data_IF_427390483899
#
_entry.id   IF_427390483899
#
_cell.length_a   1.000
_cell.length_b   1.000
_cell.length_c   1.000
_cell.angle_alpha   90.00
_cell.angle_beta   90.00
_cell.angle_gamma   90.00
#
_symmetry.space_group_name_H-M   'P 1'
#
loop_
_entity.id
_entity.type
_entity.pdbx_description
1 polymer ?
#
# COMPACT_ATOMS: atom_id res chain seq x y z
N UNK A 1 14.71 -13.04 9.16
CA UNK A 1 13.16 -12.33 8.73
C UNK A 1 13.62 -12.26 7.37
N UNK A 2 12.55 -12.56 6.14
CA UNK A 2 12.73 -11.66 4.89
C UNK A 2 12.85 -10.16 5.03
N UNK A 3 13.35 -9.94 4.39
CA UNK A 3 13.02 -8.36 3.96
C UNK A 3 12.84 -8.01 2.68
N UNK A 4 11.98 -7.24 2.80
CA UNK A 4 10.93 -6.86 1.04
C UNK A 4 11.52 -5.73 0.77
N UNK A 5 12.01 -5.56 -0.82
CA UNK A 5 12.88 -4.30 -0.86
C UNK A 5 11.56 -3.90 -1.97
N UNK A 6 11.14 -2.72 -2.07
CA UNK A 6 10.64 -1.84 -3.42
C UNK A 6 11.72 -1.08 -4.01
N UNK A 7 11.85 -1.05 -5.50
CA UNK A 7 12.72 0.72 -6.09
C UNK A 7 12.20 1.27 -6.19
N UNK A 8 10.93 1.11 -5.59
CA UNK A 8 10.16 3.18 -5.60
C UNK A 8 11.09 3.92 -4.70
N UNK A 9 11.56 5.25 -5.19
CA UNK A 9 12.17 6.08 -3.84
C UNK A 9 10.96 6.88 -3.35
N UNK A 10 9.52 6.96 -3.86
CA UNK A 10 8.35 8.41 -3.29
C UNK A 10 7.22 7.23 -3.03
N UNK A 11 6.89 7.46 -1.33
CA UNK A 11 5.40 6.98 -1.03
C UNK A 11 4.89 8.52 -0.01
N UNK A 12 3.20 7.43 0.03
CA UNK A 12 2.52 8.60 0.73
C UNK A 12 2.87 8.34 2.65
N UNK A 13 4.56 9.21 2.53
CA UNK A 13 4.91 9.04 3.50
C UNK A 13 6.30 10.37 3.62
N UNK A 14 6.45 10.97 5.09
CA UNK A 14 8.13 12.30 4.32
C UNK A 14 8.90 12.03 4.52
N UNK A 15 9.17 10.79 4.25
CA UNK A 15 10.78 10.72 3.78
C UNK A 15 10.78 11.16 2.07
N UNK A 16 9.70 11.29 1.56
CA UNK A 16 9.60 11.75 0.03
C UNK A 16 9.53 12.91 -0.05
N UNK A 17 9.99 13.73 1.03
CA UNK A 17 10.62 15.32 0.93
C UNK A 17 11.98 15.40 0.73
N UNK A 18 12.18 14.83 1.30
CA UNK A 18 13.90 14.37 1.40
C UNK A 18 14.41 13.80 -0.51
N UNK A 19 13.38 12.58 -0.83
CA UNK A 19 13.96 12.26 -1.73
C UNK A 19 14.01 13.39 -2.87
N UNK A 20 12.78 14.20 -2.94
CA UNK A 20 12.75 15.50 -4.09
C UNK A 20 13.94 16.31 -4.05
N UNK A 21 14.75 16.02 -3.29
CA UNK A 21 15.89 17.21 -2.49
C UNK A 21 16.91 16.44 -2.91
N UNK A 22 16.85 15.46 -3.75
CA UNK A 22 17.73 14.26 -3.88
C UNK A 22 19.16 13.97 -2.81
N UNK A 23 18.23 14.25 -1.75
CA UNK A 23 19.38 13.34 -0.64
C UNK A 23 19.01 11.74 -0.25
N UNK A 24 19.24 10.82 -0.59
CA UNK A 24 19.56 9.51 -0.42
C UNK A 24 18.45 9.17 1.23
N UNK A 25 17.69 8.37 0.68
CA UNK A 25 16.69 8.14 1.92
C UNK A 25 16.54 6.24 2.27
N UNK A 26 16.06 5.55 2.90
CA UNK A 26 15.51 4.78 3.61
C UNK A 26 14.36 4.97 4.17
N UNK A 27 13.12 4.21 4.14
CA UNK A 27 11.97 3.96 4.55
C UNK A 27 11.63 2.43 4.94
N UNK A 28 11.91 2.92 6.46
CA UNK A 28 11.14 1.30 7.10
C UNK A 28 9.96 1.00 7.74
N UNK A 29 9.23 0.27 7.07
CA UNK A 29 7.96 0.15 7.85
C UNK A 29 7.82 -1.84 7.92
N UNK A 30 7.16 -2.21 9.30
CA UNK A 30 6.49 -3.04 9.71
C UNK A 30 5.68 -3.81 9.26
N UNK A 31 4.83 -2.80 7.84
CA UNK A 31 3.51 -3.77 7.66
C UNK A 31 2.31 -2.93 8.18
N UNK A 32 1.25 -2.59 7.59
CA UNK A 32 -0.18 -2.82 7.85
C UNK A 32 -0.90 -3.84 9.05
N UNK A 33 -1.64 -3.33 9.39
CA UNK A 33 -2.53 -4.63 10.48
C UNK A 33 -3.85 -4.06 10.16
N UNK A 34 -4.73 -4.88 10.29
CA UNK A 34 -5.99 -4.70 10.50
C UNK A 34 -7.08 -3.69 10.85
N UNK A 35 -6.72 -2.90 12.24
CA UNK A 35 -6.64 -1.56 12.96
C UNK A 35 -6.26 -0.05 12.42
N UNK A 36 -5.19 -0.75 11.63
CA UNK A 36 -4.31 0.44 11.16
C UNK A 36 -5.40 1.75 10.81
N UNK A 37 -5.10 2.99 11.59
CA UNK A 37 -6.00 3.68 11.70
C UNK A 37 -7.10 4.14 11.83
N UNK A 38 -7.74 3.21 12.72
CA UNK A 38 -8.75 3.04 13.40
C UNK A 38 -8.92 3.34 15.06
N UNK A 39 -9.93 3.70 15.61
CA UNK A 39 -10.11 4.35 17.25
C UNK A 39 -9.41 3.18 18.23
N UNK A 40 -9.54 1.19 17.21
CA UNK A 40 -9.09 0.23 18.19
C UNK A 40 -7.50 -0.18 17.82
N UNK A 41 -6.73 0.74 16.80
CA UNK A 41 -5.65 0.65 17.06
C UNK A 41 -4.60 0.92 18.33
N UNK A 42 -4.61 -0.28 18.62
CA UNK A 42 -3.79 -0.28 20.40
C UNK A 42 -2.24 -0.47 20.50
N UNK A 43 -1.62 -0.75 21.67
CA UNK A 43 -0.28 -1.22 21.63
C UNK A 43 -0.17 -2.93 21.46
N UNK A 44 -1.31 -3.98 21.54
CA UNK A 44 -1.36 -5.02 21.31
C UNK A 44 -1.19 -5.45 20.02
N UNK A 45 -1.25 -4.82 19.31
CA UNK A 45 -1.20 -4.45 17.41
C UNK A 45 -0.10 -4.31 17.12
N UNK A 46 0.90 -3.70 18.11
CA UNK A 46 2.41 -3.61 17.57
C UNK A 46 3.06 -4.55 16.87
N UNK A 47 4.07 -4.88 15.78
CA UNK A 47 4.51 -5.76 15.30
C UNK A 47 5.88 -6.15 16.40
N UNK A 48 6.04 -5.91 17.28
CA UNK A 48 6.98 -5.68 18.17
C UNK A 48 8.72 -6.27 17.30
N UNK A 49 8.73 -7.79 17.31
CA UNK A 49 9.66 -8.58 16.67
C UNK A 49 10.15 -7.84 15.55
N UNK A 50 9.39 -7.26 14.59
CA UNK A 50 9.34 -6.68 13.52
C UNK A 50 9.93 -5.17 13.07
N UNK A 51 9.90 -4.74 14.61
CA UNK A 51 10.74 -3.33 15.09
C UNK A 51 12.23 -3.36 15.57
N UNK A 52 12.21 -4.53 16.03
CA UNK A 52 13.54 -5.09 16.90
C UNK A 52 14.73 -5.27 16.02
N UNK A 53 13.61 -6.08 14.50
CA UNK A 53 14.56 -6.87 13.50
C UNK A 53 14.54 -4.80 12.77
N UNK A 54 14.07 -4.65 12.33
CA UNK A 54 14.18 -3.10 11.65
C UNK A 54 15.15 -2.04 12.38
N UNK A 55 15.21 -2.20 13.87
CA UNK A 55 16.04 -1.27 14.37
C UNK A 55 17.01 -1.94 14.32
N UNK A 56 17.91 -2.97 14.70
CA UNK A 56 18.87 -3.79 14.09
C UNK A 56 19.57 -3.32 12.45
N UNK A 57 18.63 -3.81 12.24
CA UNK A 57 18.98 -3.27 10.21
C UNK A 57 19.60 -1.40 10.33
N UNK A 58 18.99 -0.83 11.04
CA UNK A 58 19.31 0.50 11.10
C UNK A 58 20.29 1.11 11.36
N UNK A 59 21.02 0.30 12.96
CA UNK A 59 21.67 0.15 13.38
C UNK A 59 23.11 -0.07 12.57
N UNK A 60 23.27 -1.22 11.90
CA UNK A 60 24.18 -1.70 11.22
C UNK A 60 24.29 -1.18 9.68
N UNK A 61 23.02 0.07 9.11
CA UNK A 61 23.23 0.76 8.23
C UNK A 61 24.05 1.75 8.28
N UNK A 62 23.83 2.21 9.83
CA UNK A 62 24.08 3.42 10.07
C UNK A 62 25.58 3.42 10.59
N UNK A 63 26.26 2.22 10.98
CA UNK A 63 27.48 2.32 11.52
C UNK A 63 28.79 1.48 9.81
N UNK A 64 27.91 0.81 9.56
CA UNK A 64 28.64 0.66 8.05
C UNK A 64 28.77 1.87 7.06
N UNK A 65 27.75 2.74 7.04
CA UNK A 65 27.74 4.34 6.48
C UNK A 65 28.53 5.40 6.92
N UNK A 66 28.49 5.24 8.37
CA UNK A 66 29.39 5.94 9.07
C UNK A 66 30.52 6.29 8.12
N UNK A 67 31.41 5.21 8.05
CA UNK A 67 32.98 5.17 7.53
C UNK A 67 32.98 5.29 5.85
N UNK A 68 31.66 5.59 5.34
CA UNK A 68 31.67 5.60 4.01
C UNK A 68 32.20 7.32 3.53
N UNK A 69 32.17 7.54 2.77
CA UNK A 69 31.98 8.81 1.93
C UNK A 69 30.50 9.31 1.68
N UNK A 70 30.00 10.30 1.84
CA UNK A 70 28.60 10.84 1.23
C UNK A 70 27.85 9.64 0.17
N UNK A 71 27.08 9.47 0.16
CA UNK A 71 26.37 8.52 -0.27
C UNK A 71 25.82 9.10 -1.65
N UNK A 72 26.00 8.51 -2.83
CA UNK A 72 25.60 9.08 -3.97
C UNK A 72 23.70 9.10 -3.97
N UNK A 73 23.05 9.79 -4.65
CA UNK A 73 21.63 9.64 -4.52
C UNK A 73 21.36 9.12 -5.87
N UNK A 74 20.86 8.00 -6.11
CA UNK A 74 20.45 7.27 -7.32
C UNK A 74 18.92 7.48 -7.64
N UNK A 75 18.36 8.16 -8.22
CA UNK A 75 17.06 8.34 -8.90
C UNK A 75 16.40 6.72 -8.98
N UNK A 76 15.25 6.29 -8.74
CA UNK A 76 14.10 5.40 -9.02
C UNK A 76 13.45 5.44 -10.31
N UNK A 77 12.68 4.72 -10.94
CA UNK A 77 11.77 4.73 -11.95
C UNK A 77 10.93 5.22 -11.42
N UNK A 78 10.90 6.99 -11.33
CA UNK A 78 9.51 7.16 -11.00
C UNK A 78 8.11 7.09 -11.49
N UNK A 79 7.16 6.57 -10.89
CA UNK A 79 5.59 6.42 -11.17
C UNK A 79 5.30 7.93 -10.95
N UNK A 80 5.30 9.04 -11.50
CA UNK A 80 4.43 10.30 -11.21
C UNK A 80 3.02 10.48 -9.78
N UNK A 81 3.63 10.48 -9.13
CA UNK A 81 2.34 10.71 -7.91
C UNK A 81 1.69 11.81 -8.70
N UNK A 82 0.52 11.61 -9.17
CA UNK A 82 -0.38 12.58 -9.86
C UNK A 82 -0.88 13.34 -8.51
N UNK A 83 -0.67 14.62 -9.22
CA UNK A 83 -1.06 15.88 -7.81
C UNK A 83 -2.36 15.56 -6.73
N UNK A 84 -2.82 15.91 -5.95
CA UNK A 84 -3.60 15.35 -4.55
C UNK A 84 -5.16 15.21 -5.40
N UNK A 85 -5.10 13.81 -5.03
CA UNK A 85 -6.66 13.23 -5.84
C UNK A 85 -7.27 13.56 -4.55
N UNK A 86 -8.46 14.03 -4.59
CA UNK A 86 -9.70 13.82 -4.14
C UNK A 86 -10.73 13.04 -4.70
N UNK A 87 -10.79 12.01 -3.86
CA UNK A 87 -11.52 10.94 -4.40
C UNK A 87 -13.00 11.31 -4.30
N UNK A 88 -13.91 10.96 -5.26
CA UNK A 88 -15.28 11.25 -5.07
C UNK A 88 -16.08 9.80 -4.47
N UNK A 89 -15.09 8.86 -4.58
CA UNK A 89 -16.28 7.55 -4.28
C UNK A 89 -14.49 6.97 -2.94
N UNK A 90 -15.20 5.64 -2.35
CA UNK A 90 -14.25 4.79 -1.53
C UNK A 90 -14.87 3.76 -1.58
N UNK A 91 -14.16 2.36 -1.90
CA UNK A 91 -14.32 0.73 -1.41
C UNK A 91 -14.54 0.59 -0.19
N UNK A 92 -13.68 1.12 0.20
CA UNK A 92 -13.78 0.83 2.16
C UNK A 92 -12.50 0.08 2.14
N UNK A 93 -11.72 -0.49 1.29
CA UNK A 93 -10.33 -1.50 1.40
C UNK A 93 -9.41 -0.92 1.93
N UNK A 94 -8.62 -1.35 2.90
CA UNK A 94 -7.22 -0.90 3.16
C UNK A 94 -6.24 -2.28 2.62
N UNK A 95 -5.06 -1.59 1.93
CA UNK A 95 -4.08 -1.98 0.99
C UNK A 95 -3.20 -2.21 1.84
N UNK A 96 -2.50 -3.47 1.43
CA UNK A 96 -1.55 -4.01 1.88
C UNK A 96 -0.21 -3.17 1.01
N UNK A 97 0.52 -2.37 2.22
CA UNK A 97 1.50 -1.78 1.22
C UNK A 97 2.40 -2.65 0.92
N UNK A 98 2.80 -3.05 2.06
CA UNK A 98 3.94 -4.54 1.88
C UNK A 98 3.82 -6.07 0.91
N UNK A 99 2.95 -5.56 -0.12
CA UNK A 99 2.63 -6.80 -1.61
C UNK A 99 3.74 -6.68 -2.68
N UNK A 100 4.00 -7.44 -2.56
CA UNK A 100 4.60 -6.90 -4.30
C UNK A 100 4.26 -7.62 -5.49
N UNK A 101 3.05 -8.53 -5.33
CA UNK A 101 1.77 -9.15 -5.76
C UNK A 101 1.44 -8.34 -7.11
N UNK A 102 1.07 -8.68 -8.43
CA UNK A 102 0.64 -7.44 -9.53
C UNK A 102 -0.62 -7.34 -8.94
N UNK A 103 -1.41 -6.46 -8.08
CA UNK A 103 -2.83 -6.70 -8.34
C UNK A 103 -2.82 -5.19 -6.70
N UNK A 104 -4.00 -5.59 -6.12
CA UNK A 104 -4.05 -4.44 -5.08
C UNK A 104 -4.60 -5.56 -3.82
N UNK A 105 -3.78 -6.08 -2.96
CA UNK A 105 -4.02 -7.30 -1.84
C UNK A 105 -4.78 -6.19 -0.79
N UNK A 106 -5.44 -6.77 -0.11
CA UNK A 106 -6.29 -6.34 0.66
C UNK A 106 -6.13 -6.51 1.93
N UNK A 107 -5.28 -5.92 3.11
CA UNK A 107 -5.37 -6.24 4.45
C UNK A 107 -6.17 -5.93 5.14
N UNK A 108 -7.41 -5.33 4.87
CA UNK A 108 -8.50 -4.89 6.13
C UNK A 108 -9.60 -4.41 4.77
N UNK A 109 -11.13 -4.73 5.58
CA UNK A 109 -12.26 -4.49 5.01
C UNK A 109 -12.98 -3.63 6.22
N UNK A 110 -13.72 -2.22 5.60
CA UNK A 110 -14.15 -1.66 6.67
C UNK A 110 -15.89 -1.89 6.76
N UNK A 111 -15.98 -2.17 7.75
CA UNK A 111 -17.71 -2.29 7.96
C UNK A 111 -18.74 -1.61 7.15
N UNK A 112 -20.20 -2.26 6.62
CA UNK A 112 -20.45 -1.20 6.20
C UNK A 112 -20.28 -0.25 4.74
N UNK A 113 -19.02 -0.32 4.19
CA UNK A 113 -18.41 -0.11 2.95
C UNK A 113 -19.03 -0.88 1.60
N UNK A 114 -18.81 -0.57 0.43
CA UNK A 114 -18.96 -0.98 -0.36
C UNK A 114 -18.08 -2.12 -0.52
N UNK A 115 -17.33 -2.67 -0.38
CA UNK A 115 -16.32 -3.92 -0.48
C UNK A 115 -16.79 -4.73 0.86
N UNK A 116 -17.26 -4.62 1.81
CA UNK A 116 -18.23 -5.01 2.63
C UNK A 116 -19.25 -5.79 2.05
N UNK A 117 -19.78 -4.70 1.43
CA UNK A 117 -21.33 -4.97 1.09
C UNK A 117 -21.29 -5.64 -0.11
N UNK A 118 -19.97 -6.14 -0.97
CA UNK A 118 -20.16 -6.65 -2.28
C UNK A 118 -19.42 -8.46 -1.94
N UNK A 119 -18.62 -8.62 -0.52
CA UNK A 119 -18.70 -9.42 0.07
C UNK A 119 -16.80 -9.77 -0.29
N UNK A 120 -15.83 -8.52 -0.58
CA UNK A 120 -14.56 -8.49 -0.42
C UNK A 120 -13.95 -9.15 1.03
N UNK A 121 -13.27 -9.18 1.39
CA UNK A 121 -12.42 -9.71 2.19
C UNK A 121 -10.61 -9.61 2.27
N UNK A 122 -10.50 -9.54 3.86
CA UNK A 122 -9.41 -9.89 4.08
C UNK A 122 -8.65 -10.74 3.45
N UNK A 123 -7.05 -10.34 2.35
CA UNK A 123 -6.60 -11.38 1.84
C UNK A 123 -6.80 -11.87 0.57
N UNK A 124 -8.16 -11.02 -0.24
CA UNK A 124 -8.35 -10.76 -1.71
C UNK A 124 -7.11 -9.93 -2.05
N UNK A 125 -6.71 -10.26 -3.41
CA UNK A 125 -6.05 -9.55 -4.70
C UNK A 125 -6.74 -9.29 -5.49
N UNK A 126 -7.19 -7.93 -5.41
CA UNK A 126 -7.99 -7.29 -6.48
C UNK A 126 -6.91 -7.32 -8.09
N UNK A 127 -7.34 -7.24 -8.94
CA UNK A 127 -6.95 -7.61 -10.22
C UNK A 127 -7.35 -6.67 -11.63
N UNK A 128 -8.69 -6.29 -10.89
CA UNK A 128 -10.11 -5.26 -11.68
C UNK A 128 -10.90 -4.82 -11.10
N UNK A 129 -10.85 -3.80 -11.93
CA UNK A 129 -12.39 -2.94 -11.58
C UNK A 129 -13.12 -2.89 -13.09
N UNK A 130 -14.29 -2.78 -13.03
CA UNK A 130 -14.80 -2.77 -14.31
C UNK A 130 -13.74 -3.41 -15.35
N UNK A 131 -13.45 -2.06 -16.17
CA UNK A 131 -12.66 -1.61 -17.65
C UNK A 131 -11.26 -1.83 -17.01
N UNK A 132 -10.81 -0.93 -15.95
CA UNK A 132 -9.58 -0.90 -15.45
C UNK A 132 -8.95 -2.09 -14.36
N UNK A 133 -7.73 -2.63 -15.24
CA UNK A 133 -6.76 -3.50 -14.58
C UNK A 133 -5.96 -2.90 -13.47
N UNK A 134 -6.00 -3.71 -12.36
CA UNK A 134 -5.45 -3.05 -11.16
C UNK A 134 -3.81 -3.91 -10.74
N UNK A 135 -2.92 -3.56 -11.11
CA UNK A 135 -1.42 -3.70 -10.82
C UNK A 135 -1.14 -3.32 -9.87
N UNK A 136 -1.19 -2.19 -9.38
CA UNK A 136 -0.73 -1.59 -8.00
C UNK A 136 -1.42 -0.85 -7.28
N UNK A 137 -1.27 -0.46 -6.13
CA UNK A 137 -1.92 0.91 -5.13
C UNK A 137 -2.22 2.49 -5.69
N UNK A 138 -1.49 2.36 -7.04
CA UNK A 138 -1.73 3.68 -7.95
C UNK A 138 -2.53 3.49 -8.91
N UNK A 139 -2.47 2.31 -9.30
CA UNK A 139 -3.83 1.74 -10.98
C UNK A 139 -5.06 1.58 -9.68
N UNK A 140 -5.37 1.28 -8.94
CA UNK A 140 -6.20 1.04 -7.68
C UNK A 140 -6.90 2.59 -7.58
N UNK A 141 -5.83 3.53 -6.79
CA UNK A 141 -6.12 5.09 -6.78
C UNK A 141 -7.17 5.75 -8.01
N UNK A 142 -6.18 5.39 -8.94
CA UNK A 142 -6.52 6.63 -10.21
C UNK A 142 -7.90 5.94 -10.68
N UNK A 143 -8.42 4.39 -10.57
CA UNK A 143 -9.38 4.02 -11.02
C UNK A 143 -10.35 4.34 -10.18
N UNK A 144 -10.54 4.65 -9.17
CA UNK A 144 -11.48 5.45 -7.94
C UNK A 144 -11.95 6.69 -8.50
N UNK A 145 -11.33 7.15 -8.71
CA UNK A 145 -11.37 8.72 -9.13
C UNK A 145 -12.16 8.77 -10.50
N UNK A 146 -12.33 7.33 -11.07
CA UNK A 146 -13.08 7.14 -12.55
C UNK A 146 -15.11 6.83 -12.39
N UNK A 147 -14.86 6.50 -11.35
CA UNK A 147 -16.37 6.77 -10.56
C UNK A 147 -17.07 7.51 -9.84
N UNK A 148 -18.04 7.58 -9.98
CA UNK A 148 -18.86 8.43 -9.63
C UNK A 148 -19.92 7.91 -8.35
N UNK A 149 -20.38 8.25 -7.20
CA UNK A 149 -21.47 7.95 -5.58
C UNK A 149 -22.54 7.36 -6.41
N UNK A 150 -22.76 5.93 -6.19
CA UNK A 150 -24.20 5.31 -6.62
C UNK A 150 -23.94 4.42 -7.93
N UNK A 151 -22.72 4.62 -8.86
CA UNK A 151 -22.41 4.25 -9.72
C UNK A 151 -22.06 2.51 -9.72
N UNK A 152 -22.53 1.69 -10.14
CA UNK A 152 -22.15 0.25 -10.15
C UNK A 152 -21.30 -0.54 -10.95
N UNK A 153 -20.21 -1.60 -10.32
CA UNK A 153 -19.70 -2.23 -11.49
C UNK A 153 -19.10 -3.38 -11.10
N UNK A 154 -17.97 -4.35 -11.62
CA UNK A 154 -17.57 -5.67 -11.36
C UNK A 154 -16.36 -5.52 -10.68
N UNK A 155 -15.82 -5.98 -9.73
CA UNK A 155 -14.18 -6.55 -9.13
C UNK A 155 -14.37 -7.76 -9.77
N UNK A 156 -13.10 -7.90 -10.35
CA UNK A 156 -12.33 -9.29 -10.71
C UNK A 156 -11.13 -9.35 -9.03
N UNK A 157 -11.43 -10.52 -8.19
CA UNK A 157 -9.88 -10.74 -7.70
C UNK A 157 -9.54 -11.90 -7.60
N UNK A 158 -8.34 -12.18 -7.13
CA UNK A 158 -8.00 -13.88 -6.46
C UNK A 158 -8.65 -14.14 -5.22
N UNK A 159 -9.13 -15.03 -4.61
CA UNK A 159 -9.14 -15.53 -3.36
C UNK A 159 -8.74 -16.97 -3.23
N UNK A 160 -8.14 -17.66 -2.51
CA UNK A 160 -7.69 -18.76 -2.24
C UNK A 160 -7.19 -19.45 -3.97
N UNK A 161 -6.28 -19.15 -4.63
CA UNK A 161 -6.08 -19.11 -5.99
C UNK A 161 -7.20 -19.30 -6.97
N UNK A 162 -8.63 -18.87 -6.48
CA UNK A 162 -9.69 -19.04 -7.71
C UNK A 162 -9.57 -17.55 -7.65
N UNK A 163 -9.79 -17.55 -9.36
CA UNK A 163 -10.86 -16.24 -9.43
C UNK A 163 -11.96 -15.57 -9.47
N UNK A 164 -12.70 -14.78 -8.35
CA UNK A 164 -13.66 -14.34 -8.27
C UNK A 164 -14.29 -12.81 -8.82
N UNK A 165 -15.64 -12.95 -9.45
CA UNK A 165 -16.03 -11.71 -9.56
C UNK A 165 -17.48 -10.92 -8.54
N UNK A 166 -17.26 -9.82 -8.23
CA UNK A 166 -18.19 -9.34 -7.52
C UNK A 166 -18.92 -8.18 -8.08
N UNK A 167 -20.23 -8.16 -7.93
CA UNK A 167 -20.35 -6.89 -8.08
C UNK A 167 -20.56 -5.54 -6.51
N UNK A 168 -19.58 -4.30 -7.37
CA UNK A 168 -19.86 -3.09 -6.19
C UNK A 168 -20.57 -2.37 -7.02
N UNK A 169 -21.57 -1.33 -5.83
CA UNK A 169 -21.91 -0.23 -5.79
C UNK A 169 -20.87 0.98 -5.22
N UNK A 170 -20.14 2.33 -5.21
CA UNK A 170 -19.68 2.94 -5.05
C UNK A 170 -20.62 4.08 -4.01
#
# INVERSE_FOLDING_TARGET
>A
MPIKTDSSGMGPSDHTSFYLKNIPVLHFFTGSHSDYHKPSDDWDKINYDGEVAVLKLIAEVIKQTEAQPRLAFLTTKNKSLGGSRSFKVTMGVMPSYSSSEAGLKVDGVSDGKPAAKAGILTGDLIIQIGEYKIKDIQAYMETLGKFEKGQSTTVKLMRNGEEKVLNITF
#
